data_IF_639099411620
#
_entry.id   IF_639099411620
#
_cell.length_a   1.000
_cell.length_b   1.000
_cell.length_c   1.000
_cell.angle_alpha   90.00
_cell.angle_beta   90.00
_cell.angle_gamma   90.00
#
_symmetry.space_group_name_H-M   'P 1'
#
loop_
_entity.id
_entity.type
_entity.pdbx_description
1 polymer ?
#
# COMPACT_ATOMS: atom_id res chain seq x y z
N UNK A 1 -16.20 -0.65 10.74
CA UNK A 1 -14.53 -0.55 11.01
C UNK A 1 -14.25 0.73 11.31
N UNK A 2 -12.57 1.32 11.39
CA UNK A 2 -11.77 2.11 10.63
C UNK A 2 -10.48 2.21 10.68
N UNK A 3 -10.20 2.19 9.49
CA UNK A 3 -8.79 1.90 8.93
C UNK A 3 -8.33 -0.16 9.51
N UNK A 4 -9.72 -0.59 8.98
CA UNK A 4 -9.21 -1.69 9.66
C UNK A 4 -8.84 -2.77 8.98
N UNK A 5 -7.88 -2.58 8.22
CA UNK A 5 -7.16 -3.71 7.08
C UNK A 5 -6.49 -4.84 8.57
N UNK A 6 -5.76 -3.71 9.46
CA UNK A 6 -5.05 -5.23 9.86
C UNK A 6 -6.38 -6.05 10.83
N UNK A 7 -7.51 -5.53 11.24
CA UNK A 7 -8.29 -6.18 11.96
C UNK A 7 -8.80 -7.24 11.03
N UNK A 8 -9.57 -7.22 9.65
CA UNK A 8 -9.51 -7.89 8.45
C UNK A 8 -8.88 -9.27 8.74
N UNK A 9 -7.76 -9.18 8.38
CA UNK A 9 -6.74 -9.96 8.22
C UNK A 9 -6.78 -11.03 9.31
N UNK A 10 -6.67 -10.14 11.01
CA UNK A 10 -6.50 -11.38 11.70
C UNK A 10 -8.03 -11.69 12.07
N UNK A 11 -9.10 -11.40 11.47
CA UNK A 11 -10.03 -12.35 11.37
C UNK A 11 -9.97 -13.09 10.75
N UNK A 12 -9.34 -12.79 9.15
CA UNK A 12 -9.65 -13.79 8.19
C UNK A 12 -8.78 -15.07 8.51
N UNK A 13 -7.34 -14.92 9.17
CA UNK A 13 -6.88 -15.74 10.41
C UNK A 13 -7.88 -16.24 11.02
N UNK A 14 -7.81 -16.07 12.28
CA UNK A 14 -8.68 -16.93 13.23
C UNK A 14 -9.81 -17.96 13.06
N UNK A 15 -10.79 -17.28 11.70
CA UNK A 15 -11.95 -17.92 11.62
C UNK A 15 -11.89 -18.79 9.76
N UNK A 16 -10.65 -18.46 9.61
CA UNK A 16 -10.09 -19.32 8.43
C UNK A 16 -11.65 -18.84 7.18
N UNK A 17 -10.90 -17.29 6.99
CA UNK A 17 -12.55 -17.04 5.68
C UNK A 17 -12.10 -17.06 5.06
N UNK A 18 -12.83 -17.75 3.77
CA UNK A 18 -12.21 -17.86 2.55
C UNK A 18 -12.59 -17.06 1.94
N UNK A 19 -13.03 -15.92 1.78
CA UNK A 19 -13.88 -14.85 1.66
C UNK A 19 -14.01 -13.34 2.70
N UNK A 20 -14.03 -12.23 1.98
CA UNK A 20 -13.83 -10.94 3.08
C UNK A 20 -14.95 -10.82 3.52
N UNK A 21 -15.52 -10.63 4.40
CA UNK A 21 -16.86 -9.95 5.00
C UNK A 21 -16.89 -8.51 4.21
N UNK A 22 -18.40 -8.28 4.37
CA UNK A 22 -18.37 -6.78 3.55
C UNK A 22 -18.56 -5.93 5.05
N UNK A 23 -17.48 -5.22 4.49
CA UNK A 23 -17.05 -3.78 5.58
C UNK A 23 -17.13 -2.83 5.23
N UNK A 24 -17.88 -2.01 5.48
CA UNK A 24 -18.22 -0.98 5.79
C UNK A 24 -17.02 0.04 6.50
N UNK A 25 -15.68 0.60 6.35
CA UNK A 25 -14.59 1.62 6.53
C UNK A 25 -14.85 2.90 6.44
N UNK A 26 -15.22 3.39 7.77
CA UNK A 26 -15.26 5.03 7.82
C UNK A 26 -13.79 5.58 7.27
N UNK A 27 -12.85 5.26 7.31
CA UNK A 27 -11.70 6.47 6.65
C UNK A 27 -11.86 6.24 5.40
N UNK A 28 -12.13 5.35 4.85
CA UNK A 28 -12.36 4.74 3.57
C UNK A 28 -13.59 5.41 3.18
N UNK A 29 -14.58 5.53 4.11
CA UNK A 29 -16.13 6.24 3.44
C UNK A 29 -15.92 7.66 3.78
N UNK A 30 -15.14 8.64 4.46
CA UNK A 30 -14.08 9.88 4.15
C UNK A 30 -13.57 10.05 3.36
N UNK A 31 -12.42 9.23 3.01
CA UNK A 31 -11.78 9.47 1.64
C UNK A 31 -12.59 9.58 0.29
N UNK A 32 -13.81 8.49 0.42
CA UNK A 32 -14.50 8.73 -0.40
C UNK A 32 -15.83 10.37 -0.72
N UNK A 33 -15.16 10.92 0.17
CA UNK A 33 -16.12 12.15 0.24
C UNK A 33 -15.55 13.09 1.00
N UNK A 34 -14.24 13.08 0.41
CA UNK A 34 -13.05 14.51 0.85
C UNK A 34 -11.51 14.27 -0.16
N UNK A 35 -10.71 14.94 0.12
CA UNK A 35 -9.81 14.76 -0.24
C UNK A 35 -8.47 14.43 0.42
N UNK A 36 -9.04 14.53 2.12
CA UNK A 36 -8.18 13.81 2.98
C UNK A 36 -8.42 12.06 2.89
N UNK A 37 -7.01 11.05 3.20
CA UNK A 37 -6.83 10.18 3.04
C UNK A 37 -6.59 9.29 4.33
N UNK A 38 -5.93 9.53 5.01
CA UNK A 38 -5.55 8.73 6.12
C UNK A 38 -5.38 9.41 7.60
N UNK A 39 -7.02 9.72 7.83
CA UNK A 39 -7.42 10.55 8.84
C UNK A 39 -7.41 9.23 10.28
N UNK A 40 -7.24 10.00 11.34
CA UNK A 40 -7.25 9.33 12.68
C UNK A 40 -9.04 8.98 12.82
N UNK A 41 -9.02 8.32 13.91
CA UNK A 41 -10.85 7.70 14.97
C UNK A 41 -11.12 9.32 15.47
N UNK A 42 -9.89 10.18 16.19
CA UNK A 42 -10.07 10.95 16.98
C UNK A 42 -10.77 12.21 16.37
N UNK A 43 -9.79 12.25 14.57
CA UNK A 43 -10.67 13.42 14.05
C UNK A 43 -11.39 13.29 13.40
N UNK A 44 -12.20 11.89 12.79
CA UNK A 44 -13.12 11.82 12.38
C UNK A 44 -14.42 12.03 13.44
N UNK A 45 -14.17 11.33 14.47
CA UNK A 45 -15.17 11.52 15.61
C UNK A 45 -15.53 13.43 15.70
N UNK A 46 -14.59 14.39 15.50
CA UNK A 46 -14.65 15.35 15.83
C UNK A 46 -14.98 16.11 14.96
N UNK A 47 -14.87 15.80 13.83
CA UNK A 47 -15.48 16.44 12.25
C UNK A 47 -16.44 15.82 12.16
N UNK A 48 -17.82 14.74 12.34
CA UNK A 48 -18.39 14.19 12.31
C UNK A 48 -19.39 14.61 13.67
N UNK A 49 -19.15 14.06 14.36
CA UNK A 49 -20.09 14.23 15.69
C UNK A 49 -19.39 15.76 16.81
N UNK A 50 -18.37 16.14 16.36
CA UNK A 50 -18.08 17.32 16.95
C UNK A 50 -17.27 16.66 19.05
N UNK A 51 -17.52 15.46 18.97
CA UNK A 51 -16.60 14.91 19.82
C UNK A 51 -14.76 15.09 19.83
N UNK A 52 -14.03 15.29 21.00
CA UNK A 52 -13.19 15.37 21.38
C UNK A 52 -12.70 14.35 22.26
N UNK A 53 -11.62 13.04 21.68
CA UNK A 53 -11.20 12.23 22.27
C UNK A 53 -9.46 12.21 22.39
N UNK A 54 -9.41 11.39 23.53
CA UNK A 54 -8.08 11.83 24.19
C UNK A 54 -6.75 10.57 23.43
N UNK A 55 -5.82 10.74 23.72
CA UNK A 55 -5.05 9.91 23.42
C UNK A 55 -4.30 9.05 24.47
N UNK A 56 -5.24 8.80 25.90
CA UNK A 56 -4.54 8.27 26.85
C UNK A 56 -3.68 6.80 26.95
N UNK A 57 -4.28 5.85 26.35
CA UNK A 57 -3.71 4.43 26.35
C UNK A 57 -3.25 3.63 25.01
N UNK A 58 -2.89 4.57 24.13
CA UNK A 58 -2.41 3.86 22.95
C UNK A 58 -0.99 3.19 22.81
N UNK A 59 -0.28 3.86 23.82
CA UNK A 59 0.70 3.18 24.12
C UNK A 59 1.03 2.15 25.57
N UNK A 60 -0.19 1.59 25.83
CA UNK A 60 -0.11 0.89 27.37
C UNK A 60 0.07 -0.24 26.93
N UNK A 61 0.62 -1.08 28.15
CA UNK A 61 0.88 -2.67 27.79
C UNK A 61 -0.64 -3.63 27.37
N UNK A 62 -1.12 -3.70 26.41
CA UNK A 62 -2.11 -4.30 26.06
C UNK A 62 -1.93 -6.10 26.02
N UNK A 63 -1.11 -6.64 26.39
CA UNK A 63 -0.79 -7.88 26.84
C UNK A 63 -0.83 -8.61 28.11
N UNK A 64 -1.33 -7.37 29.06
CA UNK A 64 -1.23 -7.66 30.88
C UNK A 64 -2.70 -8.14 30.82
N UNK A 65 -2.83 -9.21 31.69
CA UNK A 65 -4.07 -9.69 32.04
C UNK A 65 -4.08 -9.50 34.10
N UNK A 66 -5.40 -9.16 33.95
CA UNK A 66 -6.59 -8.83 33.69
C UNK A 66 -6.48 -7.66 33.12
N UNK A 67 -7.14 -7.19 31.66
CA UNK A 67 -7.17 -5.65 31.88
C UNK A 67 -7.37 -4.23 32.48
N UNK A 68 -6.84 -3.18 33.29
CA UNK A 68 -7.37 -2.23 33.68
C UNK A 68 -8.56 -1.77 33.14
N UNK A 69 -9.89 -1.41 34.29
CA UNK A 69 -10.88 -0.71 33.50
C UNK A 69 -10.74 0.37 32.85
N UNK A 70 -9.58 1.08 32.69
CA UNK A 70 -9.57 2.14 31.74
C UNK A 70 -8.83 2.28 30.30
N UNK A 71 -8.48 0.87 30.41
CA UNK A 71 -8.34 0.32 28.80
C UNK A 71 -9.51 -0.16 28.48
N UNK A 72 -9.78 -1.11 29.38
CA UNK A 72 -11.41 -1.10 28.82
C UNK A 72 -12.24 -0.08 28.08
N UNK A 73 -12.38 0.47 29.34
CA UNK A 73 -13.14 2.14 28.79
C UNK A 73 -12.19 2.76 27.16
N UNK A 74 -11.53 2.54 27.27
CA UNK A 74 -10.74 3.44 26.04
C UNK A 74 -11.27 2.14 24.99
N UNK A 75 -11.11 1.33 24.97
CA UNK A 75 -11.38 0.07 23.79
C UNK A 75 -13.02 0.42 23.58
N UNK A 76 -13.61 0.40 24.63
CA UNK A 76 -15.25 0.60 24.17
C UNK A 76 -15.68 1.97 23.76
N UNK A 77 -14.86 2.87 23.88
CA UNK A 77 -14.86 4.35 23.01
C UNK A 77 -14.24 4.22 21.97
N UNK A 78 -13.43 3.73 21.35
CA UNK A 78 -13.13 3.11 20.37
C UNK A 78 -13.86 2.63 19.08
N UNK A 79 -15.03 2.08 19.49
CA UNK A 79 -16.44 1.25 19.03
C UNK A 79 -17.92 1.87 19.31
N UNK A 80 -17.69 2.63 20.24
CA UNK A 80 -18.88 3.12 20.64
C UNK A 80 -19.62 4.00 19.25
N UNK A 81 -19.44 5.00 18.91
CA UNK A 81 -19.59 6.06 17.90
C UNK A 81 -19.37 5.47 17.03
N UNK A 82 -18.83 4.22 16.38
CA UNK A 82 -18.92 3.94 15.23
C UNK A 82 -19.82 3.78 14.20
N UNK A 83 -21.22 3.09 15.31
CA UNK A 83 -23.03 3.25 14.36
C UNK A 83 -23.07 5.11 14.32
N UNK A 84 -22.95 5.76 15.04
CA UNK A 84 -23.38 7.14 14.35
C UNK A 84 -22.42 7.66 13.56
N UNK A 85 -21.31 7.69 13.37
CA UNK A 85 -20.19 7.72 12.28
C UNK A 85 -20.34 7.25 11.00
N UNK A 86 -21.21 5.86 11.01
CA UNK A 86 -21.54 5.35 9.48
C UNK A 86 -22.61 5.64 9.12
N UNK A 87 -23.81 6.20 10.16
CA UNK A 87 -25.07 7.02 9.43
C UNK A 87 -24.37 8.76 9.07
N UNK A 88 -23.45 8.98 9.38
CA UNK A 88 -23.16 10.19 9.15
C UNK A 88 -22.24 10.40 7.52
N UNK A 89 -21.92 9.40 7.51
CA UNK A 89 -20.92 8.89 6.07
C UNK A 89 -21.83 8.01 5.33
N UNK A 90 -22.27 7.53 6.00
CA UNK A 90 -23.74 6.71 4.85
C UNK A 90 -24.34 7.75 4.25
N UNK A 91 -25.02 9.01 4.55
CA UNK A 91 -25.48 9.94 3.96
C UNK A 91 -24.88 11.32 3.27
N UNK A 92 -23.03 11.23 3.70
CA UNK A 92 -22.74 11.93 2.60
C UNK A 92 -22.46 11.34 1.21
N UNK A 93 -22.31 9.96 1.56
CA UNK A 93 -22.05 9.23 0.70
C UNK A 93 -23.55 9.01 -0.16
N UNK A 94 -24.62 9.40 0.06
CA UNK A 94 -26.34 9.28 -1.27
C UNK A 94 -25.94 10.42 -1.47
N UNK A 95 -25.74 11.48 -0.81
CA UNK A 95 -26.19 13.08 -1.25
C UNK A 95 -24.53 12.95 -3.05
N UNK A 96 -23.77 12.17 -2.73
CA UNK A 96 -22.92 12.36 -3.70
C UNK A 96 -22.89 10.83 -4.92
N UNK A 97 -23.91 10.66 -4.51
CA UNK A 97 -24.14 8.88 -5.20
C UNK A 97 -23.60 8.06 -5.35
N UNK A 98 -22.53 7.88 -3.79
CA UNK A 98 -21.39 7.07 -4.17
C UNK A 98 -21.65 5.41 -2.75
N UNK A 99 -22.98 5.74 -2.67
CA UNK A 99 -23.34 4.44 -1.47
C UNK A 99 -23.00 3.05 -1.90
N UNK A 100 -22.70 2.90 -3.30
CA UNK A 100 -22.65 0.90 -4.02
C UNK A 100 -21.38 1.42 -3.78
N UNK A 101 -20.32 1.94 -4.24
CA UNK A 101 -18.90 2.27 -4.06
C UNK A 101 -18.05 2.25 -3.16
N UNK A 102 -18.99 2.40 -1.83
CA UNK A 102 -18.45 1.75 -0.17
C UNK A 102 -17.62 0.48 0.01
N UNK A 103 -18.44 -0.35 -0.55
CA UNK A 103 -18.34 -1.14 -0.15
C UNK A 103 -17.09 -2.40 -0.70
N UNK A 104 -16.76 -1.70 -2.40
CA UNK A 104 -15.81 -1.92 -3.55
C UNK A 104 -14.40 -1.46 -2.96
N UNK A 105 -14.73 -0.28 -2.31
CA UNK A 105 -13.19 0.27 -2.00
C UNK A 105 -12.85 -0.06 -0.44
N UNK A 106 -13.95 -0.03 0.21
CA UNK A 106 -13.42 -0.68 1.66
C UNK A 106 -13.59 -2.29 1.78
N UNK A 107 -13.85 -2.87 0.61
CA UNK A 107 -12.97 -4.62 0.27
C UNK A 107 -11.83 -4.30 0.21
N UNK A 108 -11.31 -3.27 -1.36
CA UNK A 108 -10.05 -3.08 -2.09
C UNK A 108 -8.60 -2.85 -0.86
N UNK A 109 -8.84 -1.89 -0.04
CA UNK A 109 -8.20 -1.41 1.32
C UNK A 109 -8.30 -2.47 1.79
N UNK A 110 -9.26 -3.12 2.87
CA UNK A 110 -9.10 -3.98 3.59
C UNK A 110 -8.68 -5.21 3.37
N UNK A 111 -9.17 -5.69 2.63
CA UNK A 111 -8.57 -7.16 1.79
C UNK A 111 -7.92 -6.91 0.37
N UNK A 112 -6.54 -6.59 0.89
CA UNK A 112 -5.71 -6.10 -0.26
C UNK A 112 -5.52 -8.01 -1.07
N UNK A 113 -5.72 -8.11 -2.09
CA UNK A 113 -5.88 -9.59 -2.73
C UNK A 113 -5.01 -10.20 -1.81
N UNK A 114 -5.06 -11.28 -1.44
CA UNK A 114 -4.54 -12.32 -1.48
C UNK A 114 -3.93 -13.07 -2.62
N UNK A 115 -4.56 -12.94 -3.77
CA UNK A 115 -4.54 -13.29 -5.17
C UNK A 115 -3.01 -12.39 -5.49
N UNK A 116 -1.66 -13.01 -4.77
CA UNK A 116 -0.71 -12.95 -5.69
C UNK A 116 -0.15 -11.30 -5.60
N UNK A 117 0.55 -10.92 -5.04
CA UNK A 117 0.95 -9.79 -4.99
C UNK A 117 1.70 -9.51 -6.13
N UNK A 118 1.84 -9.46 -7.01
CA UNK A 118 2.84 -8.77 -8.43
C UNK A 118 3.73 -9.22 -8.24
N UNK A 119 4.73 -10.42 -8.11
CA UNK A 119 6.31 -10.93 -8.06
C UNK A 119 7.03 -9.44 -7.62
N UNK A 120 7.80 -9.28 -7.16
CA UNK A 120 8.44 -8.29 -7.16
C UNK A 120 9.55 -8.45 -8.06
N UNK A 121 9.79 -7.24 -8.68
CA UNK A 121 10.55 -7.11 -9.82
C UNK A 121 11.73 -5.94 -9.51
N UNK A 122 13.33 -6.29 -10.20
CA UNK A 122 14.31 -5.26 -9.94
C UNK A 122 13.94 -3.77 -10.02
N UNK A 123 13.23 -3.24 -10.41
CA UNK A 123 12.45 -2.23 -11.80
C UNK A 123 11.61 -1.71 -10.51
N UNK A 124 11.30 -2.67 -9.30
CA UNK A 124 10.88 -1.59 -7.96
C UNK A 124 11.53 -1.04 -6.96
N UNK A 125 12.79 -1.58 -7.23
CA UNK A 125 13.84 -1.14 -6.63
C UNK A 125 14.51 0.18 -7.41
N UNK A 126 14.62 1.59 -7.15
CA UNK A 126 14.98 2.76 -8.27
C UNK A 126 16.34 2.92 -8.13
N UNK A 127 16.62 2.44 -6.95
CA UNK A 127 18.40 2.46 -6.66
C UNK A 127 19.31 1.31 -6.25
N UNK A 128 18.51 0.22 -6.95
CA UNK A 128 19.31 -0.76 -7.29
C UNK A 128 20.69 -0.71 -7.98
N UNK A 129 20.89 -0.28 -9.02
CA UNK A 129 21.84 0.15 -10.16
C UNK A 129 23.06 0.85 -9.05
N UNK A 130 22.55 2.09 -7.83
CA UNK A 130 23.80 2.35 -6.70
C UNK A 130 24.39 1.10 -5.98
N UNK A 131 23.92 -0.08 -5.85
CA UNK A 131 24.48 -0.87 -5.33
C UNK A 131 26.00 -1.62 -6.26
N UNK A 132 27.31 -2.05 -5.41
CA UNK A 132 27.70 -3.21 -6.61
C UNK A 132 27.67 -4.14 -6.64
N UNK A 133 28.08 -4.78 -7.48
CA UNK A 133 28.08 -5.95 -8.19
C UNK A 133 27.34 -7.44 -6.85
N UNK A 134 27.75 -7.12 -6.07
CA UNK A 134 27.80 -8.66 -5.05
C UNK A 134 26.52 -8.06 -4.33
N UNK A 135 26.37 -6.98 -3.93
CA UNK A 135 25.08 -6.49 -3.56
C UNK A 135 23.97 -6.30 -4.79
N UNK A 136 23.39 -5.96 -5.81
CA UNK A 136 22.61 -6.26 -6.89
C UNK A 136 22.66 -7.68 -7.17
N UNK A 137 23.29 -8.29 -6.82
CA UNK A 137 23.34 -10.72 -6.90
C UNK A 137 22.55 -10.76 -5.47
N UNK A 138 23.18 -10.37 -4.70
CA UNK A 138 21.93 -10.63 -3.41
C UNK A 138 20.78 -9.88 -3.64
N UNK A 139 20.73 -8.56 -4.16
CA UNK A 139 19.10 -8.10 -3.96
C UNK A 139 18.59 -8.88 -4.94
N UNK A 140 18.98 -9.24 -6.28
CA UNK A 140 18.38 -10.56 -7.25
C UNK A 140 18.02 -11.37 -6.42
N UNK A 141 18.66 -12.31 -5.76
CA UNK A 141 18.19 -13.61 -4.60
C UNK A 141 17.05 -13.12 -3.83
N UNK A 142 17.17 -12.24 -3.25
CA UNK A 142 16.16 -11.47 -2.18
C UNK A 142 14.87 -11.39 -3.04
N UNK A 143 14.97 -11.27 -3.65
CA UNK A 143 13.43 -10.72 -4.55
C UNK A 143 13.58 -12.16 -5.31
N UNK A 144 14.16 -13.18 -5.73
CA UNK A 144 13.54 -14.69 -6.14
C UNK A 144 12.64 -15.47 -4.77
N UNK A 145 13.74 -15.17 -3.84
CA UNK A 145 13.40 -15.90 -2.37
C UNK A 145 11.96 -15.19 -2.06
N UNK A 146 11.98 -14.11 -2.16
CA UNK A 146 10.71 -12.81 -1.80
C UNK A 146 9.43 -13.51 -2.42
N UNK A 147 9.32 -13.63 -3.59
CA UNK A 147 8.32 -14.22 -4.19
C UNK A 147 8.38 -15.26 -4.35
N UNK A 148 9.29 -16.28 -3.87
CA UNK A 148 8.96 -17.95 -3.58
C UNK A 148 7.97 -18.01 -2.25
N UNK A 149 7.70 -17.11 -1.43
CA UNK A 149 7.07 -17.04 0.15
C UNK A 149 5.95 -17.78 -0.46
N UNK A 150 5.23 -18.41 0.62
CA UNK A 150 3.49 -18.41 0.92
C UNK A 150 3.06 -16.72 1.44
N UNK A 151 1.54 -16.67 1.24
CA UNK A 151 1.40 -15.58 1.98
C UNK A 151 1.75 -15.01 3.46
N UNK A 152 1.37 -16.42 4.35
CA UNK A 152 1.52 -16.67 5.51
C UNK A 152 3.07 -16.10 5.74
N UNK A 153 3.75 -17.03 5.38
CA UNK A 153 5.83 -16.14 5.10
C UNK A 153 5.88 -14.77 5.10
N UNK A 154 5.14 -14.33 4.08
CA UNK A 154 5.11 -13.10 3.45
C UNK A 154 4.66 -11.91 3.85
N UNK A 155 4.21 -12.20 5.35
CA UNK A 155 3.74 -11.39 6.52
C UNK A 155 4.60 -11.50 7.72
N UNK A 156 5.86 -12.15 7.55
CA UNK A 156 6.54 -11.79 8.42
C UNK A 156 7.89 -11.45 7.78
N UNK A 157 7.88 -11.80 6.60
CA UNK A 157 9.27 -11.35 5.14
C UNK A 157 9.53 -9.61 5.85
N UNK A 158 10.82 -9.32 5.31
CA UNK A 158 10.76 -7.68 5.11
C UNK A 158 10.46 -7.48 4.62
N UNK A 159 10.37 -5.99 4.26
CA UNK A 159 9.43 -4.88 2.60
C UNK A 159 10.31 -4.93 1.54
N UNK A 160 10.02 -4.28 0.66
CA UNK A 160 11.19 -4.30 -0.35
C UNK A 160 12.18 -2.96 -0.09
N UNK A 161 11.87 -1.86 0.59
CA UNK A 161 13.07 -0.93 1.43
C UNK A 161 13.74 -1.57 2.04
N UNK A 162 13.50 -2.76 3.38
CA UNK A 162 14.06 -3.11 4.02
C UNK A 162 15.05 -4.42 2.96
N UNK A 163 14.46 -5.34 2.07
CA UNK A 163 14.73 -6.19 1.13
C UNK A 163 16.28 -5.20 0.26
N UNK A 164 16.24 -4.24 -0.32
CA UNK A 164 17.10 -3.50 -0.63
C UNK A 164 18.09 -2.95 0.37
N UNK A 165 17.89 -2.51 1.91
CA UNK A 165 19.30 -2.55 3.00
C UNK A 165 19.84 -3.53 2.77
N UNK A 166 18.88 -4.58 3.34
CA UNK A 166 19.51 -6.17 3.28
C UNK A 166 20.45 -6.27 2.27
N UNK A 167 20.45 -6.20 1.25
CA UNK A 167 21.41 -6.08 -0.22
C UNK A 167 22.36 -5.50 0.11
N UNK A 168 22.51 -4.24 0.28
CA UNK A 168 23.39 -3.20 0.07
C UNK A 168 24.70 -3.86 1.25
N UNK A 169 23.84 -4.30 2.53
CA UNK A 169 24.73 -4.71 4.00
C UNK A 169 25.52 -5.77 3.81
N UNK A 170 25.08 -6.66 3.05
CA UNK A 170 25.33 -8.22 2.59
C UNK A 170 25.67 -8.69 4.47
N UNK A 171 24.47 -8.81 5.28
CA UNK A 171 25.33 -9.65 6.42
C UNK A 171 25.50 -10.87 6.37
N UNK A 172 26.41 -11.46 6.72
CA UNK A 172 27.41 -12.28 7.34
C UNK A 172 26.75 -13.58 8.65
N UNK A 173 25.99 -13.06 9.06
CA UNK A 173 25.48 -13.71 10.20
C UNK A 173 23.46 -13.70 9.90
N UNK A 174 22.99 -14.80 10.90
CA UNK A 174 21.80 -14.22 11.27
C UNK A 174 21.40 -13.20 12.15
N UNK A 175 22.38 -13.11 13.04
CA UNK A 175 22.29 -11.56 14.12
C UNK A 175 23.03 -10.25 13.23
N UNK A 176 23.55 -10.54 12.58
CA UNK A 176 23.55 -9.16 12.15
C UNK A 176 22.68 -8.65 11.04
N UNK A 177 22.00 -9.57 10.25
CA UNK A 177 20.45 -9.43 9.84
C UNK A 177 19.12 -8.92 10.50
N UNK A 178 19.74 -9.41 12.13
CA UNK A 178 18.62 -8.97 12.89
C UNK A 178 18.86 -7.24 13.40
N UNK A 179 20.11 -7.07 13.31
CA UNK A 179 20.43 -5.33 13.02
C UNK A 179 19.99 -4.60 12.68
N UNK A 180 19.44 -5.38 11.08
CA UNK A 180 18.66 -4.03 10.33
C UNK A 180 17.82 -3.65 10.59
N UNK A 181 17.19 -2.45 10.46
CA UNK A 181 16.27 -1.51 11.28
C UNK A 181 15.09 -2.15 9.76
N UNK A 182 13.70 -2.67 10.43
CA UNK A 182 12.81 -3.60 9.42
C UNK A 182 12.90 -4.98 9.69
N UNK A 183 13.91 -5.44 9.84
CA UNK A 183 14.10 -7.10 9.94
C UNK A 183 13.24 -7.20 11.14
N UNK A 184 12.16 -8.02 11.40
CA UNK A 184 11.21 -9.41 12.40
C UNK A 184 12.36 -9.71 13.31
N UNK A 185 13.00 -9.90 14.41
CA UNK A 185 13.46 -10.23 15.01
C UNK A 185 13.24 -12.11 15.19
N UNK A 186 11.81 -12.28 15.26
CA UNK A 186 11.47 -13.99 14.92
C UNK A 186 12.08 -14.57 13.76
N UNK A 187 11.78 -13.61 12.65
CA UNK A 187 11.63 -14.35 11.80
C UNK A 187 13.53 -14.31 11.57
N UNK A 188 14.52 -13.16 11.83
CA UNK A 188 16.25 -13.57 12.10
C UNK A 188 16.17 -14.34 12.49
N UNK A 189 15.73 -14.86 13.54
CA UNK A 189 16.26 -15.99 14.79
C UNK A 189 15.37 -17.58 13.81
N UNK A 190 14.39 -17.33 13.11
CA UNK A 190 14.46 -18.33 12.89
C UNK A 190 14.04 -18.68 11.13
N UNK A 191 15.02 -18.13 10.55
CA UNK A 191 15.18 -17.94 9.02
C UNK A 191 16.38 -17.24 8.53
N UNK A 192 17.01 -16.58 9.41
CA UNK A 192 18.06 -15.89 8.96
C UNK A 192 19.08 -16.24 8.71
N UNK A 193 19.73 -17.21 9.53
CA UNK A 193 20.80 -17.64 9.06
C UNK A 193 20.90 -18.42 7.44
N UNK A 194 19.83 -18.98 7.13
CA UNK A 194 19.26 -19.84 6.03
C UNK A 194 19.71 -18.82 4.61
N UNK A 195 18.56 -17.42 5.01
CA UNK A 195 18.94 -16.87 4.04
C UNK A 195 19.96 -15.88 3.92
N UNK A 196 20.96 -15.61 4.89
CA UNK A 196 22.55 -14.96 4.79
C UNK A 196 23.10 -15.76 3.71
N UNK A 197 23.40 -17.35 3.95
CA UNK A 197 23.99 -18.16 3.46
C UNK A 197 23.56 -17.99 1.84
N UNK A 198 22.12 -18.35 1.70
CA UNK A 198 21.25 -17.63 0.23
C UNK A 198 22.38 -16.50 -0.14
N UNK A 199 22.59 -15.33 0.31
CA UNK A 199 22.64 -13.97 0.01
C UNK A 199 24.17 -14.56 -0.42
N UNK A 200 24.85 -15.02 0.84
CA UNK A 200 26.31 -15.04 0.85
C UNK A 200 26.67 -15.54 -0.71
N UNK A 201 26.63 -17.22 -1.02
CA UNK A 201 26.98 -17.44 -2.55
C UNK A 201 25.88 -16.37 -3.46
N UNK A 202 24.96 -15.83 -3.25
CA UNK A 202 24.85 -15.07 -4.75
C UNK A 202 25.77 -14.19 -4.89
N UNK A 203 26.28 -13.69 -3.73
CA UNK A 203 27.16 -12.30 -3.59
C UNK A 203 28.16 -12.85 -4.62
N UNK A 204 29.16 -13.93 -4.36
CA UNK A 204 30.20 -14.52 -4.65
C UNK A 204 29.66 -15.34 -6.21
N UNK A 205 29.03 -15.62 -6.63
CA UNK A 205 28.42 -15.76 -8.17
C UNK A 205 28.62 -14.48 -9.04
N UNK A 206 28.69 -13.31 -8.50
CA UNK A 206 28.56 -12.29 -9.33
C UNK A 206 30.21 -12.15 -9.65
N UNK A 207 31.15 -12.71 -8.48
CA UNK A 207 32.72 -12.58 -9.60
C UNK A 207 32.86 -13.52 -10.43
N UNK A 208 31.69 -14.96 -11.44
CA UNK A 208 31.95 -15.81 -11.84
C UNK A 208 31.49 -15.66 -13.82
N UNK A 209 31.90 -14.75 -13.48
CA UNK A 209 31.95 -13.41 -15.17
C UNK A 209 30.85 -14.03 -15.80
N UNK A 210 29.09 -14.12 -15.34
CA UNK A 210 28.28 -14.44 -16.04
C UNK A 210 26.90 -13.24 -15.04
N UNK A 211 27.52 -12.59 -14.22
CA UNK A 211 26.75 -11.70 -13.50
C UNK A 211 26.57 -10.76 -14.64
N UNK A 212 24.90 -10.04 -14.54
CA UNK A 212 25.13 -9.01 -15.68
C UNK A 212 24.42 -7.55 -14.74
N UNK A 213 25.07 -6.63 -14.34
CA UNK A 213 25.12 -5.29 -13.29
C UNK A 213 23.40 -4.91 -13.78
N UNK A 214 22.89 -4.31 -12.75
CA UNK A 214 21.56 -3.34 -13.15
C UNK A 214 22.15 -2.04 -13.49
N UNK A 215 21.67 -1.42 -14.80
CA UNK A 215 22.01 -0.64 -15.65
C UNK A 215 21.27 1.03 -14.79
N UNK A 216 21.70 1.64 -14.75
CA UNK A 216 21.37 3.06 -14.45
C UNK A 216 19.90 3.41 -14.93
N UNK A 217 19.17 3.46 -14.39
CA UNK A 217 17.78 4.21 -15.29
C UNK A 217 17.86 5.27 -16.54
N UNK A 218 17.55 5.05 -17.95
CA UNK A 218 17.79 6.32 -18.86
C UNK A 218 17.77 7.43 -18.51
N UNK A 219 17.99 8.49 -18.71
CA UNK A 219 17.13 9.80 -18.16
C UNK A 219 16.42 10.14 -18.95
N UNK A 220 15.33 10.44 -17.98
CA UNK A 220 13.90 11.35 -18.24
C UNK A 220 13.73 12.21 -19.67
N UNK A 221 13.30 11.25 -20.49
CA UNK A 221 12.74 12.26 -21.34
C UNK A 221 12.64 13.43 -21.78
N UNK A 222 12.39 14.90 -22.69
CA UNK A 222 11.51 15.80 -22.27
C UNK A 222 9.85 15.17 -22.13
N UNK A 223 9.61 14.53 -23.07
CA UNK A 223 8.19 13.67 -23.09
C UNK A 223 7.69 13.31 -22.28
N UNK A 224 8.36 12.29 -21.08
CA UNK A 224 8.28 11.57 -19.81
C UNK A 224 8.04 12.74 -18.76
N UNK A 225 9.03 13.58 -19.02
CA UNK A 225 8.93 14.50 -17.80
C UNK A 225 7.56 14.94 -17.83
N UNK A 226 6.95 15.29 -19.10
CA UNK A 226 5.85 16.57 -19.76
C UNK A 226 4.65 15.24 -19.13
N UNK A 227 4.64 14.30 -19.26
CA UNK A 227 3.77 13.08 -19.08
C UNK A 227 3.68 13.11 -17.37
N UNK A 228 4.60 12.67 -17.04
CA UNK A 228 4.36 12.58 -15.37
C UNK A 228 4.17 13.88 -14.47
N UNK A 229 4.20 15.14 -15.46
CA UNK A 229 3.47 16.54 -14.98
C UNK A 229 2.03 16.65 -15.15
N UNK A 230 1.76 16.13 -16.23
CA UNK A 230 0.17 15.91 -16.83
C UNK A 230 -0.18 15.07 -15.87
N UNK A 231 0.44 13.74 -15.56
CA UNK A 231 -0.24 12.30 -14.76
C UNK A 231 -0.71 13.16 -13.06
N UNK A 232 0.64 14.06 -13.13
CA UNK A 232 0.15 14.81 -11.60
C UNK A 232 -0.58 16.01 -11.46
N UNK A 233 -0.93 16.35 -12.31
CA UNK A 233 -2.47 17.18 -12.23
C UNK A 233 -3.22 16.86 -12.61
N UNK A 234 -3.11 15.62 -13.31
CA UNK A 234 -4.92 14.96 -13.44
C UNK A 234 -5.08 14.61 -12.22
N UNK A 235 -4.04 13.51 -11.64
CA UNK A 235 -4.53 13.32 -9.85
C UNK A 235 -5.28 14.00 -9.47
N UNK A 236 -4.35 15.27 -9.32
CA UNK A 236 -4.78 17.06 -8.28
C UNK A 236 -6.29 17.04 -8.80
N UNK A 237 -6.23 17.65 -9.53
CA UNK A 237 -7.68 17.93 -10.91
C UNK A 237 -8.67 16.95 -10.44
N UNK A 238 -8.54 15.90 -10.94
CA UNK A 238 -9.72 14.99 -10.45
C UNK A 238 -10.39 15.01 -9.36
N UNK A 239 -9.46 14.54 -8.42
CA UNK A 239 -9.65 14.45 -7.12
C UNK A 239 -10.11 15.49 -6.84
N UNK A 240 -9.84 16.46 -6.68
CA UNK A 240 -10.11 17.79 -5.75
C UNK A 240 -11.98 18.34 -6.80
N UNK A 241 -11.89 18.00 -8.16
CA UNK A 241 -13.36 18.22 -8.65
C UNK A 241 -14.40 17.29 -8.21
N UNK A 242 -13.81 15.84 -8.08
CA UNK A 242 -14.56 14.75 -7.18
C UNK A 242 -14.64 14.80 -5.83
N UNK A 243 -13.78 15.78 -5.24
CA UNK A 243 -13.91 15.68 -3.81
C UNK A 243 -13.33 13.87 -3.19
N UNK A 244 -12.63 13.70 -3.71
CA UNK A 244 -11.85 12.46 -3.48
C UNK A 244 -10.46 12.12 -2.89
N UNK A 245 -10.04 11.73 -2.45
CA UNK A 245 -8.43 11.45 -1.69
C UNK A 245 -7.66 10.79 -2.82
N UNK A 246 -6.91 11.43 -3.02
CA UNK A 246 -5.93 10.98 -4.46
C UNK A 246 -4.94 9.83 -4.22
N UNK A 247 -5.33 9.31 -3.00
CA UNK A 247 -4.30 7.67 -2.87
C UNK A 247 -5.26 7.05 -2.98
N UNK A 248 -6.10 7.17 -2.54
CA UNK A 248 -8.15 6.27 -2.66
C UNK A 248 -8.19 6.12 -4.48
N UNK A 249 -8.20 7.18 -4.70
CA UNK A 249 -8.22 7.34 -6.34
C UNK A 249 -7.74 7.13 -7.47
N UNK A 250 -6.06 7.19 -6.81
CA UNK A 250 -4.82 6.89 -8.16
C UNK A 250 -3.88 6.36 -6.69
N UNK A 251 -3.99 5.33 -6.29
CA UNK A 251 -2.97 4.57 -5.98
C UNK A 251 -1.69 4.38 -6.72
N UNK A 252 -0.34 4.57 -6.46
CA UNK A 252 0.87 4.58 -6.82
C UNK A 252 0.80 3.60 -7.81
N UNK A 253 0.33 2.13 -7.59
CA UNK A 253 0.54 1.25 -8.92
C UNK A 253 -0.09 1.50 -10.19
N UNK A 254 -1.74 1.98 -9.49
CA UNK A 254 -2.15 2.34 -11.01
C UNK A 254 -2.05 3.35 -11.66
N UNK A 255 -1.30 4.33 -10.67
CA UNK A 255 -0.39 5.55 -11.61
C UNK A 255 0.64 5.06 -12.65
N UNK A 256 0.89 3.81 -12.19
CA UNK A 256 2.34 3.28 -13.13
C UNK A 256 1.51 2.52 -14.25
N UNK A 257 0.49 2.05 -14.27
CA UNK A 257 -0.32 1.40 -15.17
C UNK A 257 -1.04 2.01 -15.76
N UNK A 258 -1.72 3.38 -15.48
CA UNK A 258 -1.97 4.33 -16.46
C UNK A 258 -1.00 5.36 -17.46
N UNK A 259 -0.02 5.27 -16.88
CA UNK A 259 1.70 5.83 -17.40
C UNK A 259 1.95 4.74 -18.41
N UNK A 260 2.34 3.41 -18.18
CA UNK A 260 2.61 2.47 -19.23
C UNK A 260 1.54 2.75 -20.58
N UNK A 261 -0.26 2.38 -20.23
CA UNK A 261 -0.98 2.23 -20.84
C UNK A 261 -0.83 3.57 -21.97
N UNK A 262 -0.85 5.00 -21.41
CA UNK A 262 -0.27 5.66 -22.10
C UNK A 262 0.83 6.05 -23.00
N UNK A 263 1.98 5.13 -22.40
CA UNK A 263 3.11 5.12 -23.52
C UNK A 263 2.80 4.63 -24.60
N UNK A 264 2.33 2.99 -23.92
CA UNK A 264 1.67 2.17 -25.14
C UNK A 264 0.98 3.25 -26.22
N UNK A 265 -0.04 3.39 -25.91
CA UNK A 265 -1.10 3.68 -26.89
C UNK A 265 -0.82 5.19 -27.96
N UNK A 266 0.36 5.52 -26.98
CA UNK A 266 0.33 7.20 -27.77
C UNK A 266 -0.15 8.19 -27.18
N UNK A 267 -2.03 8.27 -26.81
CA UNK A 267 -3.42 8.89 -26.25
C UNK A 267 -3.32 8.59 -24.76
N UNK A 268 -3.81 10.16 -24.65
CA UNK A 268 -3.41 9.90 -22.88
C UNK A 268 -5.11 9.00 -22.42
N UNK A 269 -6.28 9.73 -22.95
CA UNK A 269 -7.86 9.57 -22.83
C UNK A 269 -7.75 8.08 -22.58
N UNK A 270 -6.47 6.66 -23.36
CA UNK A 270 -6.63 5.45 -22.82
C UNK A 270 -6.13 5.12 -21.72
N UNK A 271 -5.92 5.70 -21.02
CA UNK A 271 -4.92 5.93 -19.54
C UNK A 271 -6.13 5.32 -19.18
N UNK A 272 -7.40 5.77 -19.64
CA UNK A 272 -8.34 5.44 -18.89
C UNK A 272 -9.07 3.66 -18.62
N UNK A 273 -8.44 3.21 -19.57
CA UNK A 273 -9.02 1.71 -20.06
C UNK A 273 -8.52 0.65 -18.50
N UNK A 274 -7.17 1.31 -17.81
CA UNK A 274 -6.98 0.49 -17.05
C UNK A 274 -7.87 0.64 -15.43
N UNK A 275 -9.09 1.65 -15.41
CA UNK A 275 -9.89 1.75 -14.33
C UNK A 275 -10.52 0.53 -14.48
N UNK A 276 -11.08 -0.14 -13.46
CA UNK A 276 -11.76 -1.41 -12.90
C UNK A 276 -12.49 -0.93 -11.51
N UNK A 277 -13.64 -1.84 -11.66
CA UNK A 277 -14.44 -2.04 -10.15
C UNK A 277 -15.42 -0.24 -10.09
N UNK A 278 -14.78 0.47 -9.14
CA UNK A 278 -15.49 1.52 -7.95
C UNK A 278 -14.80 2.31 -9.11
N UNK A 279 -13.74 2.48 -9.72
CA UNK A 279 -13.04 3.34 -10.30
C UNK A 279 -13.48 3.58 -11.47
N UNK A 280 -14.00 2.77 -12.40
CA UNK A 280 -14.33 2.30 -13.72
C UNK A 280 -15.48 3.20 -13.70
N UNK A 281 -16.19 3.08 -12.65
CA UNK A 281 -17.60 3.99 -12.47
C UNK A 281 -17.16 5.47 -11.93
N UNK A 282 -16.19 6.03 -11.18
CA UNK A 282 -16.21 7.43 -10.70
C UNK A 282 -15.34 7.67 -10.98
N UNK A 283 -13.62 7.56 -11.33
CA UNK A 283 -12.75 8.27 -12.17
C UNK A 283 -12.75 8.19 -13.51
N UNK A 284 -12.93 6.98 -13.86
CA UNK A 284 -13.03 7.15 -15.61
C UNK A 284 -13.25 7.80 -16.59
N UNK A 285 -14.75 8.52 -16.23
CA UNK A 285 -15.59 9.92 -17.01
C UNK A 285 -14.26 10.61 -16.82
N UNK A 286 -14.37 11.03 -15.69
CA UNK A 286 -13.34 12.46 -15.13
C UNK A 286 -12.14 12.60 -15.96
N UNK A 287 -11.57 11.37 -16.06
CA UNK A 287 -10.33 11.21 -16.44
C UNK A 287 -10.15 11.46 -17.74
N UNK A 288 -10.92 10.97 -19.04
CA UNK A 288 -11.26 11.02 -19.82
C UNK A 288 -11.96 12.68 -20.67
N UNK A 289 -12.48 13.30 -19.48
CA UNK A 289 -13.12 14.38 -19.73
C UNK A 289 -11.77 15.11 -19.19
N UNK A 290 -10.99 15.04 -18.43
CA UNK A 290 -9.13 15.85 -18.34
C UNK A 290 -8.78 15.44 -19.42
N UNK A 291 -8.37 14.47 -19.66
CA UNK A 291 -7.86 14.34 -20.86
C UNK A 291 -7.89 14.99 -22.82
N UNK A 292 -9.44 14.98 -22.73
CA UNK A 292 -9.40 15.91 -24.09
C UNK A 292 -9.41 17.15 -23.65
N UNK A 293 -9.91 18.34 -22.54
CA UNK A 293 -9.49 19.20 -22.52
C UNK A 293 -7.88 19.95 -22.33
N UNK A 294 -7.27 18.85 -21.48
CA UNK A 294 -5.90 19.12 -21.92
C UNK A 294 -5.20 19.13 -22.82
N UNK A 295 -5.90 18.84 -24.48
CA UNK A 295 -4.51 18.32 -25.49
C UNK A 295 -4.57 17.50 -26.02
N UNK A 296 -4.95 16.63 -26.00
CA UNK A 296 -5.58 15.02 -26.58
C UNK A 296 -6.37 15.43 -27.87
N UNK A 297 -5.56 16.66 -28.52
CA UNK A 297 -6.36 16.50 -29.86
C UNK A 297 -5.23 15.55 -30.84
#
# INVERSE_FOLDING_TARGET
LHAGSQDVDLLATLFDLAAPPRVFDTQVAWALTTVEHSVSLAYLKFQLLGLRSGKSHQADDWMRRPLPEAQLAYAAADIEELPAMHRALGERLAERGRSTLIFNASHEVNWPARESAEPLAVEDFRNAWQLDAHSQAALRHLIAWYNALDDRERSLAPDAKTLLAIAGRLPETGADLSRIKGVNRRFAAERGDRLVAGLQRAAADADTGGFVPIDPPPYATADEVRLDGWLSLARAEISANLEVAPELAFPGRLMRKIRSRIVETGARAQGAEVFDGWRRELISPAFVDFARRSGDA
#
